data_IF_111351354073
#
_entry.id   IF_111351354073
#
_cell.length_a   1.000
_cell.length_b   1.000
_cell.length_c   1.000
_cell.angle_alpha   90.00
_cell.angle_beta   90.00
_cell.angle_gamma   90.00
#
_symmetry.space_group_name_H-M   'P 1'
#
loop_
_entity.id
_entity.type
_entity.pdbx_description
1 polymer ?
#
# COMPACT_ATOMS: atom_id res chain seq x y z
N UNK A 1 -4.07 9.63 12.32
CA UNK A 1 -4.39 9.35 10.99
C UNK A 1 -5.42 10.47 10.64
N UNK A 2 -5.43 11.32 9.23
CA UNK A 2 -5.90 12.43 8.96
C UNK A 2 -6.32 11.87 7.50
N UNK A 3 -8.06 11.70 7.16
CA UNK A 3 -8.76 11.01 5.85
C UNK A 3 -9.47 12.26 5.21
N UNK A 4 -9.51 12.26 4.28
CA UNK A 4 -9.96 13.67 3.19
C UNK A 4 -10.15 12.80 2.01
N UNK A 5 -11.47 13.24 1.27
CA UNK A 5 -11.94 11.64 -0.08
C UNK A 5 -11.58 13.19 -1.04
N UNK A 6 -11.26 12.97 -1.72
CA UNK A 6 -11.24 13.51 -3.47
C UNK A 6 -11.68 12.56 -4.22
N UNK A 7 -11.98 13.41 -5.47
CA UNK A 7 -12.57 12.72 -6.53
C UNK A 7 -11.65 13.08 -7.65
N UNK A 8 -11.06 12.02 -7.82
CA UNK A 8 -9.64 11.33 -9.24
C UNK A 8 -9.94 11.16 -10.31
N UNK A 9 -11.70 11.35 -10.42
CA UNK A 9 -12.75 10.11 -12.08
C UNK A 9 -13.22 9.07 -10.75
N UNK A 10 -12.83 9.10 -9.75
CA UNK A 10 -13.55 8.00 -8.70
C UNK A 10 -13.04 8.49 -7.64
N UNK A 11 -13.62 8.12 -6.80
CA UNK A 11 -13.56 8.27 -5.22
C UNK A 11 -12.19 7.47 -4.76
N UNK A 12 -11.35 8.48 -4.26
CA UNK A 12 -10.03 8.43 -3.38
C UNK A 12 -9.93 8.88 -2.13
N UNK A 13 -9.08 8.55 -1.09
CA UNK A 13 -8.89 8.86 -0.13
C UNK A 13 -7.65 8.97 0.46
N UNK A 14 -7.26 10.49 0.62
CA UNK A 14 -6.38 10.86 0.96
C UNK A 14 -5.60 10.83 2.20
N UNK A 15 -4.92 10.33 2.98
CA UNK A 15 -4.66 9.85 4.34
C UNK A 15 -2.90 10.93 4.62
N UNK A 16 -3.26 11.02 5.62
CA UNK A 16 -1.83 11.91 6.41
C UNK A 16 -1.90 11.43 8.22
N UNK A 17 -0.76 11.69 8.40
CA UNK A 17 -0.49 10.97 10.04
C UNK A 17 -0.98 9.53 10.07
N UNK A 18 -0.56 8.85 9.26
CA UNK A 18 -0.89 7.12 9.22
C UNK A 18 -0.62 6.45 10.71
N UNK A 19 1.05 6.50 10.74
CA UNK A 19 1.65 6.36 12.00
C UNK A 19 1.62 7.12 12.67
N UNK A 20 2.05 7.03 14.25
CA UNK A 20 2.66 7.72 15.44
C UNK A 20 4.03 8.20 14.49
N UNK A 21 4.59 9.19 15.46
CA UNK A 21 5.84 9.87 15.05
C UNK A 21 6.86 9.07 15.03
N UNK A 22 8.14 8.54 14.15
CA UNK A 22 8.84 7.62 14.12
C UNK A 22 9.08 6.15 13.84
N UNK A 23 7.18 5.17 13.68
CA UNK A 23 7.48 4.00 13.58
C UNK A 23 7.91 3.71 12.08
N UNK A 24 7.55 4.92 10.78
CA UNK A 24 7.70 4.87 9.64
C UNK A 24 9.63 4.77 10.12
N UNK A 25 10.47 5.36 10.67
CA UNK A 25 11.86 5.43 10.63
C UNK A 25 12.32 4.11 11.24
N UNK A 26 11.11 3.52 12.14
CA UNK A 26 11.90 2.11 12.94
C UNK A 26 11.46 1.19 12.25
N UNK A 27 10.86 1.20 10.90
CA UNK A 27 10.20 0.75 10.15
C UNK A 27 11.64 0.17 9.14
N UNK A 28 11.91 1.37 8.38
CA UNK A 28 13.04 1.71 7.95
C UNK A 28 14.34 1.42 7.81
N UNK A 29 14.59 1.24 9.32
CA UNK A 29 16.05 0.74 9.91
C UNK A 29 15.60 -0.41 10.05
N UNK A 30 14.70 -1.45 10.49
CA UNK A 30 14.72 -2.65 10.43
C UNK A 30 14.38 -3.80 9.06
N UNK A 31 14.29 -2.59 7.84
CA UNK A 31 14.07 -3.19 6.80
C UNK A 31 15.20 -2.94 5.99
N UNK A 32 16.53 -2.24 6.60
CA UNK A 32 17.66 -1.85 5.44
C UNK A 32 18.66 -3.05 5.35
N UNK A 33 18.35 -4.13 6.34
CA UNK A 33 19.33 -5.36 5.56
C UNK A 33 18.67 -6.32 5.42
N UNK A 34 17.39 -6.00 4.87
CA UNK A 34 16.45 -7.63 4.75
C UNK A 34 16.44 -7.88 2.88
N UNK A 35 16.46 -9.12 2.40
CA UNK A 35 16.31 -9.27 1.24
C UNK A 35 15.01 -8.92 0.61
N UNK A 36 15.02 -7.87 0.21
CA UNK A 36 13.76 -7.77 -0.92
C UNK A 36 14.33 -8.94 -1.80
N UNK A 37 12.68 -8.96 -2.70
CA UNK A 37 12.56 -10.05 -3.13
C UNK A 37 12.29 -9.14 -4.59
N UNK A 38 12.57 -9.64 -5.95
CA UNK A 38 12.49 -8.95 -7.12
C UNK A 38 10.57 -9.23 -6.86
N UNK A 39 9.82 -8.14 -7.76
CA UNK A 39 8.53 -8.61 -7.72
C UNK A 39 8.76 -9.50 -8.60
N UNK A 40 8.34 -10.99 -8.59
CA UNK A 40 8.06 -11.63 -9.43
C UNK A 40 6.82 -11.39 -10.07
N UNK A 41 7.30 -12.24 -11.89
CA UNK A 41 5.99 -12.92 -12.68
C UNK A 41 5.56 -12.00 -13.50
N UNK A 42 5.32 -11.09 -13.38
CA UNK A 42 4.21 -10.21 -14.09
C UNK A 42 4.79 -8.88 -14.99
N UNK A 43 5.67 -8.18 -15.05
CA UNK A 43 6.12 -6.97 -16.16
C UNK A 43 7.34 -6.26 -15.74
N UNK A 44 8.10 -7.20 -16.67
CA UNK A 44 9.74 -7.04 -16.96
C UNK A 44 10.30 -5.18 -17.02
N UNK A 45 9.03 -4.72 -16.81
CA UNK A 45 9.44 -3.18 -16.65
C UNK A 45 9.47 -2.83 -15.24
N UNK A 46 9.39 -4.09 -14.20
CA UNK A 46 9.58 -3.23 -12.93
C UNK A 46 11.06 -3.65 -11.91
N UNK A 47 11.32 -2.67 -11.59
CA UNK A 47 12.35 -2.66 -10.48
C UNK A 47 12.46 -2.74 -9.22
N UNK A 48 10.71 -2.56 -8.91
CA UNK A 48 10.40 -2.55 -7.40
C UNK A 48 10.89 -4.05 -6.75
N UNK A 49 11.06 -3.97 -5.58
CA UNK A 49 11.54 -5.25 -4.39
C UNK A 49 10.26 -5.26 -3.49
N UNK A 50 10.07 -6.35 -3.01
CA UNK A 50 8.85 -6.70 -2.02
C UNK A 50 9.13 -7.02 -0.98
N UNK A 51 8.91 -7.26 0.70
CA UNK A 51 8.95 -7.60 1.46
C UNK A 51 7.33 -7.93 2.02
N UNK A 52 7.28 -9.28 2.55
CA UNK A 52 6.23 -9.61 3.06
C UNK A 52 5.88 -9.31 4.40
N UNK A 53 5.39 -8.20 5.28
CA UNK A 53 5.82 -7.90 6.53
C UNK A 53 5.30 -9.09 7.32
N UNK A 54 4.24 -9.69 6.66
CA UNK A 54 4.00 -10.88 8.30
C UNK A 54 4.69 -12.16 8.04
N UNK A 55 6.17 -12.00 7.49
CA UNK A 55 6.90 -13.09 7.44
C UNK A 55 8.20 -12.62 8.17
N UNK A 56 8.41 -11.58 9.45
CA UNK A 56 8.90 -11.68 10.43
C UNK A 56 8.22 -10.36 11.68
N UNK A 57 7.77 -12.39 12.07
CA UNK A 57 6.61 -12.07 13.32
C UNK A 57 7.62 -11.28 14.33
N UNK A 58 8.82 -11.51 14.45
CA UNK A 58 9.89 -11.12 15.46
C UNK A 58 10.11 -9.78 15.70
N UNK A 59 10.01 -9.13 14.43
CA UNK A 59 10.40 -7.62 14.28
C UNK A 59 8.78 -6.92 14.97
N UNK A 60 9.46 -5.89 15.81
CA UNK A 60 8.43 -5.41 16.48
C UNK A 60 7.40 -4.46 15.78
N UNK A 61 8.31 -4.06 14.86
CA UNK A 61 7.70 -2.31 14.44
C UNK A 61 6.64 -2.95 12.82
N UNK A 62 7.05 -4.09 12.26
CA UNK A 62 6.50 -4.91 11.35
C UNK A 62 4.95 -5.52 11.46
N UNK A 63 5.23 -6.10 13.03
CA UNK A 63 3.91 -6.94 13.94
C UNK A 63 2.99 -5.86 13.94
N UNK A 64 3.34 -4.90 14.54
CA UNK A 64 2.71 -3.69 15.01
C UNK A 64 1.89 -2.98 14.07
N UNK A 65 2.49 -3.11 12.67
CA UNK A 65 1.55 -2.55 11.19
C UNK A 65 0.58 -3.79 10.91
N UNK A 66 1.34 -5.27 10.89
CA UNK A 66 0.10 -6.34 10.63
C UNK A 66 -0.98 -5.67 11.72
N UNK A 67 -0.61 -5.95 12.78
CA UNK A 67 -1.83 -6.02 13.64
C UNK A 67 -3.06 -4.92 13.15
N UNK A 68 -2.12 -3.86 13.29
CA UNK A 68 -3.09 -2.60 13.22
C UNK A 68 -3.91 -2.64 11.72
N UNK A 69 -3.19 -2.88 11.10
CA UNK A 69 -4.13 -3.06 9.59
C UNK A 69 -5.00 -4.18 9.75
N UNK A 70 -4.71 -5.43 10.43
CA UNK A 70 -5.55 -6.65 10.32
C UNK A 70 -6.67 -6.27 11.36
N UNK A 71 -6.43 -5.63 11.93
CA UNK A 71 -7.76 -5.25 13.68
C UNK A 71 -9.43 -5.03 12.55
N UNK A 72 -10.12 -6.12 13.43
CA UNK A 72 -11.55 -5.40 13.00
C UNK A 72 -12.06 -4.33 13.24
N UNK A 73 -11.08 -3.31 14.29
CA UNK A 73 -11.16 -1.92 14.40
C UNK A 73 -11.05 -1.65 13.33
N UNK A 74 -9.81 -1.76 12.63
CA UNK A 74 -9.13 -0.54 11.50
C UNK A 74 -10.17 -0.94 10.52
N UNK A 75 -10.29 -2.47 10.26
CA UNK A 75 -11.26 -2.73 8.95
C UNK A 75 -12.58 -2.36 8.64
N UNK A 76 -13.27 -2.22 10.30
CA UNK A 76 -14.50 -1.25 10.08
C UNK A 76 -14.46 -0.35 9.98
N UNK A 77 -13.76 0.87 10.17
CA UNK A 77 -13.08 1.84 10.21
C UNK A 77 -13.42 2.44 8.81
N UNK A 78 -12.53 1.39 8.10
CA UNK A 78 -11.79 1.85 6.40
C UNK A 78 -13.55 1.50 5.42
N UNK A 79 -14.50 -0.07 6.10
CA UNK A 79 -15.54 -0.19 5.82
C UNK A 79 -16.59 0.93 6.02
N UNK A 80 -16.54 1.79 6.86
CA UNK A 80 -17.28 3.04 7.12
C UNK A 80 -17.21 3.66 6.15
N UNK A 81 -16.02 4.11 5.89
CA UNK A 81 -15.23 4.72 4.59
C UNK A 81 -15.87 4.86 3.61
N UNK A 82 -15.88 3.92 3.05
CA UNK A 82 -15.84 3.17 2.07
C UNK A 82 -17.29 3.09 1.59
N UNK A 83 -18.36 2.36 2.14
CA UNK A 83 -19.57 2.04 1.79
C UNK A 83 -19.45 0.67 2.07
N UNK A 84 -18.31 -0.16 2.33
CA UNK A 84 -18.36 -1.75 1.63
C UNK A 84 -17.67 -2.65 2.77
N UNK A 85 -17.84 -3.50 3.06
CA UNK A 85 -17.64 -4.27 4.89
C UNK A 85 -16.25 -4.97 4.11
N UNK A 86 -15.04 -4.81 4.77
CA UNK A 86 -14.19 -5.34 4.41
C UNK A 86 -13.86 -6.55 5.94
N UNK A 87 -14.70 -6.28 6.95
CA UNK A 87 -13.82 -6.95 8.16
C UNK A 87 -14.10 -8.40 8.00
N UNK A 88 -14.39 -9.35 7.44
CA UNK A 88 -13.96 -10.53 7.58
C UNK A 88 -13.14 -10.88 6.19
N UNK A 89 -12.28 -10.05 5.14
CA UNK A 89 -11.50 -9.96 4.37
C UNK A 89 -10.10 -10.36 5.17
N UNK A 90 -8.81 -11.03 4.43
CA UNK A 90 -7.53 -11.07 4.49
C UNK A 90 -7.29 -10.07 4.74
N UNK A 91 -5.77 -9.55 5.21
CA UNK A 91 -5.06 -8.99 5.64
C UNK A 91 -3.69 -9.11 4.84
N UNK A 92 -3.29 -8.76 3.20
CA UNK A 92 -2.04 -8.42 2.55
C UNK A 92 -1.34 -7.20 3.05
N UNK A 93 0.02 -7.43 3.75
CA UNK A 93 0.93 -6.36 3.83
C UNK A 93 2.08 -6.09 3.01
N UNK A 94 2.63 -5.55 2.38
CA UNK A 94 3.81 -5.61 1.27
C UNK A 94 4.67 -3.86 1.94
N UNK A 95 5.74 -4.28 2.61
CA UNK A 95 6.96 -3.13 2.46
C UNK A 95 7.53 -3.44 0.70
N UNK A 96 7.64 -2.31 0.22
CA UNK A 96 8.07 -1.95 -1.18
C UNK A 96 9.17 -0.96 -1.58
N UNK A 97 10.07 -1.24 -2.28
CA UNK A 97 11.34 -0.13 -2.63
C UNK A 97 11.26 -0.41 -3.70
N UNK A 98 10.58 0.78 -4.74
CA UNK A 98 11.23 1.28 -6.15
C UNK A 98 12.35 2.09 -6.26
N UNK A 99 13.27 1.75 -6.85
CA UNK A 99 14.03 2.45 -7.32
C UNK A 99 14.03 3.34 -8.55
N UNK A 100 14.73 4.72 -8.24
CA UNK A 100 14.92 5.72 -9.28
C UNK A 100 14.45 4.70 -10.94
N UNK A 101 13.67 5.88 -11.62
CA UNK A 101 13.66 5.14 -13.21
C UNK A 101 12.41 4.08 -12.84
N UNK A 102 11.54 3.60 -11.86
CA UNK A 102 10.74 2.83 -11.38
C UNK A 102 9.64 3.33 -12.09
N UNK A 103 8.91 2.75 -12.46
CA UNK A 103 7.43 2.97 -13.83
C UNK A 103 6.55 2.07 -13.65
N UNK A 104 4.84 1.99 -13.27
CA UNK A 104 3.88 0.99 -13.65
C UNK A 104 3.13 1.47 -14.72
N UNK A 105 2.71 0.93 -15.84
CA UNK A 105 1.36 1.41 -16.51
C UNK A 105 0.16 0.98 -16.07
N UNK A 106 -0.38 2.07 -16.54
CA UNK A 106 -1.88 2.61 -15.87
C UNK A 106 -2.70 0.72 -15.70
N UNK A 107 -3.08 0.62 -14.77
CA UNK A 107 -3.85 -0.57 -14.72
C UNK A 107 -5.03 -0.93 -13.84
N UNK A 108 -5.76 -1.71 -13.69
CA UNK A 108 -6.93 -2.00 -12.95
C UNK A 108 -6.03 -2.81 -11.72
N UNK A 109 -5.88 -3.17 -10.23
CA UNK A 109 -5.92 -3.57 -9.83
C UNK A 109 -6.71 -5.20 -9.86
N UNK A 110 -6.40 -6.27 -8.88
CA UNK A 110 -6.86 -7.45 -9.14
C UNK A 110 -8.01 -7.33 -8.74
N UNK A 111 -8.71 -8.62 -8.98
CA UNK A 111 -10.35 -8.59 -8.44
C UNK A 111 -10.88 -9.05 -7.01
N UNK A 112 -9.25 -9.88 -6.47
CA UNK A 112 -9.90 -10.37 -5.50
C UNK A 112 -9.29 -9.08 -4.43
N UNK A 113 -8.23 -8.34 -4.43
CA UNK A 113 -8.40 -6.77 -4.04
C UNK A 113 -9.23 -6.15 -4.01
N UNK A 114 -9.90 -6.12 -2.29
CA UNK A 114 -11.16 -5.43 -2.63
C UNK A 114 -11.22 -4.16 -2.28
N UNK A 115 -9.82 -3.56 -1.32
CA UNK A 115 -9.29 -2.44 -0.98
C UNK A 115 -7.85 -2.32 -1.13
N UNK A 116 -7.16 -1.06 -1.60
CA UNK A 116 -5.91 -0.86 -1.55
C UNK A 116 -5.64 0.38 -0.84
N UNK A 117 -4.59 0.48 -0.01
CA UNK A 117 -4.24 1.91 0.81
C UNK A 117 -2.37 1.52 0.62
N UNK A 118 -1.62 2.64 -0.07
CA UNK A 118 -0.13 2.41 -0.29
C UNK A 118 -0.18 4.17 0.83
N UNK A 119 1.17 3.56 1.79
CA UNK A 119 1.67 4.73 2.45
C UNK A 119 2.76 4.74 2.32
N UNK A 120 3.19 6.09 2.16
CA UNK A 120 4.77 6.57 2.30
C UNK A 120 5.81 6.98 2.89
N UNK A 121 6.96 5.66 2.93
CA UNK A 121 7.89 5.96 4.37
C UNK A 121 8.81 6.69 4.13
N UNK A 122 9.10 7.15 2.80
CA UNK A 122 9.68 8.91 2.65
C UNK A 122 9.05 9.52 1.69
N UNK A 123 9.67 10.87 1.30
CA UNK A 123 9.55 11.73 0.70
C UNK A 123 9.46 11.28 -0.81
N UNK A 124 9.07 11.96 -1.77
CA UNK A 124 9.10 11.22 -3.14
C UNK A 124 8.57 12.25 -3.68
N UNK A 125 9.20 12.68 -4.95
CA UNK A 125 8.66 13.77 -5.87
C UNK A 125 8.02 13.15 -6.77
N UNK A 126 7.64 11.93 -6.70
CA UNK A 126 6.54 10.91 -7.85
C UNK A 126 5.71 9.92 -7.30
N UNK A 127 4.23 10.66 -7.16
CA UNK A 127 3.33 9.49 -6.64
C UNK A 127 2.50 8.74 -7.16
N UNK A 128 1.87 8.46 -7.16
CA UNK A 128 0.76 7.44 -7.78
C UNK A 128 -0.38 8.62 -8.68
N UNK A 129 -0.11 7.91 -10.07
CA UNK A 129 -1.06 8.68 -10.77
C UNK A 129 -2.31 8.17 -11.17
N UNK A 130 -3.09 8.93 -10.84
CA UNK A 130 -4.75 8.85 -11.42
C UNK A 130 -5.32 9.54 -12.43
N UNK A 131 -6.45 8.92 -13.16
CA UNK A 131 -7.07 9.73 -14.45
C UNK A 131 -6.83 11.09 -14.21
N UNK A 132 -7.35 11.65 -13.01
CA UNK A 132 -7.04 13.04 -13.39
C UNK A 132 -6.40 13.79 -13.02
N UNK A 133 -5.16 13.45 -12.02
CA UNK A 133 -4.15 13.80 -10.99
C UNK A 133 -3.36 13.00 -10.36
N UNK A 134 -2.22 13.20 -9.67
CA UNK A 134 -1.10 12.81 -8.53
C UNK A 134 -1.52 12.93 -7.10
N UNK A 135 -1.86 11.44 -6.30
CA UNK A 135 -1.76 11.77 -4.70
C UNK A 135 -0.74 12.66 -4.52
N UNK A 136 -0.58 13.16 -3.04
CA UNK A 136 0.57 13.57 -2.82
C UNK A 136 0.87 12.54 -2.38
N UNK A 137 2.72 12.74 -2.49
CA UNK A 137 3.56 11.55 -2.01
C UNK A 137 4.86 12.38 -1.00
N UNK A 138 4.23 12.54 0.21
CA UNK A 138 5.09 12.98 1.71
C UNK A 138 5.06 11.63 2.93
N UNK A 139 6.03 11.41 3.13
CA UNK A 139 6.23 10.37 4.68
C UNK A 139 4.89 11.06 5.52
N UNK A 140 4.70 9.38 6.05
CA UNK A 140 3.82 9.61 6.71
C UNK A 140 2.33 9.97 5.95
N UNK A 141 2.29 10.03 4.54
CA UNK A 141 0.85 10.31 4.26
C UNK A 141 0.81 8.93 3.02
N UNK A 142 -0.27 9.04 1.99
CA UNK A 142 -0.62 7.78 1.55
C UNK A 142 -2.37 8.05 0.89
N UNK A 143 -2.59 7.55 0.41
CA UNK A 143 -3.86 7.32 -0.59
C UNK A 143 -4.47 5.80 -0.52
N UNK A 144 -5.86 5.50 0.00
CA UNK A 144 -6.44 4.41 -0.32
C UNK A 144 -7.78 4.58 -1.33
N UNK A 145 -8.47 3.83 -1.55
CA UNK A 145 -9.55 3.50 -2.41
C UNK A 145 -10.23 1.67 -2.15
N UNK A 146 -11.87 1.81 -2.44
CA UNK A 146 -12.28 0.70 -2.37
C UNK A 146 -12.26 0.33 -3.51
N UNK A 147 -11.74 -1.13 -4.14
CA UNK A 147 -11.84 -1.68 -5.41
C UNK A 147 -13.18 -2.33 -5.88
N UNK A 148 -13.34 -1.29 -7.16
CA UNK A 148 -14.37 -1.44 -7.92
C UNK A 148 -14.57 -1.85 -9.33
N UNK A 149 -13.14 -2.30 -9.64
CA UNK A 149 -12.82 -2.47 -11.04
C UNK A 149 -12.50 -1.62 -11.82
N UNK A 150 -12.66 -0.33 -11.81
CA UNK A 150 -12.39 1.07 -12.19
C UNK A 150 -11.49 2.09 -12.12
N UNK A 151 -10.67 1.80 -10.95
CA UNK A 151 -9.77 2.40 -10.35
C UNK A 151 -8.63 2.26 -10.97
N UNK A 152 -8.43 2.76 -12.48
CA UNK A 152 -7.35 3.07 -13.39
C UNK A 152 -6.10 3.85 -12.38
N UNK A 153 -4.87 3.53 -11.95
CA UNK A 153 -3.76 3.58 -11.59
C UNK A 153 -2.77 3.51 -12.61
N UNK A 154 -1.40 4.33 -12.41
CA UNK A 154 -0.21 3.41 -12.13
C UNK A 154 0.86 4.63 -11.54
N UNK A 155 1.91 4.62 -12.41
CA UNK A 155 3.48 5.22 -11.08
C UNK A 155 4.03 5.80 -12.81
N UNK A 156 4.28 6.76 -13.01
CA UNK A 156 5.49 7.41 -13.65
C UNK A 156 6.83 7.31 -13.29
N UNK A 157 7.50 7.11 -13.95
CA UNK A 157 9.02 6.98 -13.80
C UNK A 157 9.60 7.95 -12.37
N UNK A 158 9.79 7.25 -11.58
CA UNK A 158 10.40 7.95 -10.07
C UNK A 158 11.66 8.42 -10.37
N UNK A 159 11.76 9.64 -10.28
CA UNK A 159 12.90 10.66 -10.08
C UNK A 159 13.66 10.57 -8.91
N UNK A 160 13.45 9.57 -8.02
CA UNK A 160 13.83 9.18 -7.06
C UNK A 160 13.72 7.65 -6.38
N UNK A 161 14.76 7.20 -5.18
CA UNK A 161 14.32 5.79 -4.76
C UNK A 161 12.91 6.00 -4.47
N UNK A 162 11.79 5.09 -3.93
CA UNK A 162 10.63 5.12 -3.25
C UNK A 162 10.39 4.03 -2.15
N UNK A 163 10.42 4.07 -1.02
CA UNK A 163 9.85 3.36 -0.02
C UNK A 163 8.49 3.49 0.42
N UNK A 164 7.48 2.09 0.50
CA UNK A 164 6.05 2.28 1.08
C UNK A 164 5.68 1.29 1.31
N UNK A 165 4.15 1.21 1.79
CA UNK A 165 3.81 0.13 2.57
C UNK A 165 2.48 0.08 1.40
N UNK A 166 1.90 -0.93 1.38
CA UNK A 166 0.94 -1.55 0.71
C UNK A 166 0.30 -2.63 1.13
N UNK A 167 -0.99 -2.04 1.43
CA UNK A 167 -1.66 -2.82 2.33
C UNK A 167 -3.28 -3.07 1.73
N UNK A 168 -3.49 -4.28 0.97
CA UNK A 168 -4.83 -5.13 0.75
C UNK A 168 -6.01 -5.96 1.41
N UNK A 169 -6.72 -5.50 1.24
CA UNK A 169 -7.92 -6.42 1.72
C UNK A 169 -8.57 -7.44 0.86
N UNK A 170 -8.02 -8.77 0.55
CA UNK A 170 -8.73 -10.01 0.01
C UNK A 170 -9.24 -10.81 0.27
N UNK A 171 -10.23 -10.94 -1.15
CA UNK A 171 -10.92 -12.00 -0.67
C UNK A 171 -10.26 -13.51 -0.84
N UNK A 172 -11.21 -14.56 -0.15
CA UNK A 172 -10.76 -15.98 -0.39
C UNK A 172 -10.10 -16.51 -1.44
N UNK A 173 -10.29 -15.44 -2.97
CA UNK A 173 -9.49 -15.93 -4.46
C UNK A 173 -8.15 -15.80 -4.45
N UNK A 174 -7.91 -14.98 -3.54
CA UNK A 174 -6.41 -14.36 -3.89
C UNK A 174 -5.11 -15.67 -4.10
N UNK A 175 -4.66 -15.90 -4.91
CA UNK A 175 -3.91 -16.99 -4.81
C UNK A 175 -3.07 -17.35 -4.00
N UNK A 176 -1.69 -16.14 -3.54
CA UNK A 176 -0.65 -16.60 -2.66
C UNK A 176 -1.58 -16.64 -1.25
N UNK A 177 -2.34 -16.78 -0.68
CA UNK A 177 -2.41 -17.48 0.51
C UNK A 177 -1.44 -17.41 1.57
N UNK A 178 -0.48 -17.68 1.69
CA UNK A 178 1.38 -17.69 2.31
C UNK A 178 1.27 -15.82 2.98
N UNK A 179 0.83 -15.21 1.81
CA UNK A 179 1.25 -13.75 1.78
C UNK A 179 0.24 -12.84 2.94
N UNK A 180 -0.46 -13.62 3.37
CA UNK A 180 -2.32 -12.99 4.55
C UNK A 180 -1.74 -13.36 5.55
N UNK A 181 -2.29 -12.49 6.56
CA UNK A 181 -2.18 -11.73 8.20
C UNK A 181 -3.03 -12.57 8.28
#
# INVERSE_FOLDING_TARGET
MKIEKKDYGYPVWVVEEVFETGLEDQILEQAKDLPYVPMAGMRTDKTGKRIWMNQYEDWTSFNEVCLFFDSKHTKQKFSDICGKDFTQLGTRIELCKDAKGSWLHNHFDDKAKLFTLQIYLSDTDTSTSFMKTNTPAKKNSGWFFANTGTELHGLKPLLNDRVSIIVNYVDETWRDRSVIV
#
